data_IF_558418808508
#
_entry.id   IF_558418808508
#
_cell.length_a   1.000
_cell.length_b   1.000
_cell.length_c   1.000
_cell.angle_alpha   90.00
_cell.angle_beta   90.00
_cell.angle_gamma   90.00
#
_symmetry.space_group_name_H-M   'P 1'
#
loop_
_entity.id
_entity.type
_entity.pdbx_description
1 polymer ?
#
# COMPACT_ATOMS: atom_id res chain seq x y z
N UNK A 1 -5.60 -13.43 -25.43
CA UNK A 1 -6.14 -13.82 -24.72
C UNK A 1 -4.85 -14.81 -23.89
N UNK A 2 -4.10 -15.14 -24.52
CA UNK A 2 -2.30 -15.67 -23.99
C UNK A 2 -1.95 -14.26 -22.65
N UNK A 3 -1.61 -13.50 -23.04
CA UNK A 3 -0.80 -12.26 -22.53
C UNK A 3 -1.51 -11.87 -21.27
N UNK A 4 -3.04 -12.18 -21.16
CA UNK A 4 -4.00 -11.69 -19.93
C UNK A 4 -3.93 -12.60 -18.60
N UNK A 5 -3.37 -14.29 -19.27
CA UNK A 5 -3.24 -15.28 -18.99
C UNK A 5 -2.21 -15.04 -18.11
N UNK A 6 -1.40 -15.40 -18.58
CA UNK A 6 0.01 -14.83 -18.14
C UNK A 6 0.38 -13.78 -17.32
N UNK A 7 -0.14 -12.92 -17.20
CA UNK A 7 -0.25 -11.26 -16.36
C UNK A 7 -1.05 -11.55 -14.91
N UNK A 8 -2.19 -12.15 -15.27
CA UNK A 8 -3.51 -12.40 -14.45
C UNK A 8 -3.51 -13.78 -13.46
N UNK A 9 -2.07 -14.87 -14.15
CA UNK A 9 -2.21 -16.25 -13.00
C UNK A 9 -1.97 -16.76 -11.79
N UNK A 10 -1.71 -15.99 -11.52
CA UNK A 10 -0.99 -15.55 -10.09
C UNK A 10 -2.70 -15.15 -9.21
N UNK A 11 -2.76 -14.22 -9.49
CA UNK A 11 -4.40 -14.12 -9.46
C UNK A 11 -5.52 -14.28 -9.13
N UNK A 12 -6.05 -15.20 -10.84
CA UNK A 12 -6.45 -16.28 -10.45
C UNK A 12 -6.34 -17.70 -9.70
N UNK A 13 -4.96 -17.86 -9.56
CA UNK A 13 -4.55 -19.10 -9.14
C UNK A 13 -5.46 -18.37 -7.57
N UNK A 14 -5.09 -17.33 -7.23
CA UNK A 14 -5.35 -16.95 -5.43
C UNK A 14 -7.17 -16.93 -5.26
N UNK A 15 -7.68 -16.34 -6.36
CA UNK A 15 -9.14 -16.66 -6.13
C UNK A 15 -9.70 -18.07 -6.46
N UNK A 16 -9.33 -18.73 -6.77
CA UNK A 16 -9.93 -20.00 -7.29
C UNK A 16 -9.28 -20.73 -5.83
N UNK A 17 -8.15 -20.74 -5.48
CA UNK A 17 -7.97 -21.52 -4.08
C UNK A 17 -8.83 -20.71 -2.73
N UNK A 18 -9.02 -19.22 -2.97
CA UNK A 18 -10.02 -18.47 -1.65
C UNK A 18 -11.12 -19.33 -2.02
N UNK A 19 -12.04 -19.24 -3.59
CA UNK A 19 -13.03 -19.95 -3.59
C UNK A 19 -13.78 -21.28 -3.56
N UNK A 20 -12.47 -22.18 -3.65
CA UNK A 20 -12.31 -23.49 -3.20
C UNK A 20 -12.38 -23.73 -1.96
N UNK A 21 -11.47 -23.25 -0.90
CA UNK A 21 -11.48 -23.03 0.62
C UNK A 21 -12.72 -22.54 0.85
N UNK A 22 -13.24 -21.48 0.66
CA UNK A 22 -14.61 -21.25 1.23
C UNK A 22 -15.49 -21.97 0.69
N UNK A 23 -15.58 -22.62 -0.01
CA UNK A 23 -16.62 -23.93 -0.58
C UNK A 23 -16.35 -25.01 0.31
N UNK A 24 -15.50 -25.60 0.48
CA UNK A 24 -14.86 -26.35 1.42
C UNK A 24 -14.91 -26.36 2.90
N UNK A 25 -14.74 -25.51 3.41
CA UNK A 25 -15.40 -24.59 4.50
C UNK A 25 -16.74 -24.91 5.04
N UNK A 26 -17.63 -24.58 3.97
CA UNK A 26 -18.89 -24.39 3.90
C UNK A 26 -19.66 -25.38 3.61
N UNK A 27 -18.88 -26.78 3.32
CA UNK A 27 -19.48 -28.23 2.90
C UNK A 27 -19.04 -28.36 4.25
N UNK A 28 -18.08 -29.16 4.36
CA UNK A 28 -17.45 -29.82 5.18
C UNK A 28 -16.60 -29.07 6.62
N UNK A 29 -17.38 -29.47 7.72
CA UNK A 29 -17.06 -29.18 9.18
C UNK A 29 -15.83 -29.50 9.79
N UNK A 30 -14.96 -30.70 9.24
CA UNK A 30 -13.70 -30.69 9.32
C UNK A 30 -13.03 -30.25 8.78
N UNK A 31 -13.00 -28.84 7.96
CA UNK A 31 -12.13 -28.56 7.14
C UNK A 31 -11.21 -27.66 8.27
N UNK A 32 -11.35 -27.19 9.68
CA UNK A 32 -10.99 -26.77 10.23
C UNK A 32 -9.53 -27.64 10.72
N UNK A 33 -9.42 -28.93 10.26
CA UNK A 33 -8.03 -29.47 9.82
C UNK A 33 -7.06 -29.17 8.78
N UNK A 34 -7.58 -27.75 7.99
CA UNK A 34 -6.45 -27.83 7.00
C UNK A 34 -6.25 -26.28 7.45
N UNK A 35 -6.20 -25.62 8.58
CA UNK A 35 -5.52 -24.64 9.28
C UNK A 35 -3.84 -24.74 9.26
N UNK A 36 -3.22 -25.51 9.75
CA UNK A 36 -2.01 -25.68 9.50
C UNK A 36 -1.62 -25.32 7.95
N UNK A 37 -2.29 -25.66 6.99
CA UNK A 37 -1.30 -25.24 5.89
C UNK A 37 -1.59 -23.77 5.20
N UNK A 38 -2.82 -22.50 5.98
CA UNK A 38 -2.62 -21.41 6.12
C UNK A 38 -1.57 -20.56 7.78
N UNK A 39 -1.50 -21.52 8.27
CA UNK A 39 -0.53 -21.15 9.43
C UNK A 39 0.73 -20.85 8.90
N UNK A 40 1.30 -21.82 8.14
CA UNK A 40 2.58 -22.55 7.60
C UNK A 40 2.87 -21.21 7.07
N UNK A 41 2.06 -20.62 5.83
CA UNK A 41 2.21 -19.52 4.88
C UNK A 41 2.52 -18.68 5.82
N UNK A 42 1.67 -18.35 6.63
CA UNK A 42 1.80 -17.03 7.72
C UNK A 42 3.01 -16.70 8.51
N UNK A 43 3.30 -17.55 9.30
CA UNK A 43 4.50 -17.93 9.60
C UNK A 43 5.85 -17.26 9.07
N UNK A 44 5.43 -18.20 7.43
CA UNK A 44 6.90 -17.69 6.62
C UNK A 44 6.75 -16.70 6.31
N UNK A 45 5.53 -15.67 5.90
CA UNK A 45 5.59 -14.31 5.88
C UNK A 45 6.12 -13.46 7.24
N UNK A 46 5.99 -13.68 8.23
CA UNK A 46 6.21 -13.44 9.33
C UNK A 46 7.97 -13.34 9.41
N UNK A 47 8.47 -14.23 9.14
CA UNK A 47 10.08 -14.15 9.70
C UNK A 47 10.68 -13.11 8.08
N UNK A 48 9.66 -12.48 7.68
CA UNK A 48 10.61 -12.04 6.48
C UNK A 48 10.16 -10.90 6.61
N UNK A 49 8.86 -10.13 6.91
CA UNK A 49 8.50 -8.87 6.79
C UNK A 49 8.93 -7.85 8.09
N UNK A 50 9.82 -8.32 9.03
CA UNK A 50 11.11 -7.14 10.15
C UNK A 50 12.46 -7.03 9.13
N UNK A 51 12.72 -8.30 8.44
CA UNK A 51 14.19 -7.43 8.11
C UNK A 51 13.68 -7.03 6.59
N UNK A 52 12.65 -7.32 5.68
CA UNK A 52 12.43 -6.28 4.82
C UNK A 52 12.05 -5.05 4.98
N UNK A 53 11.27 -4.29 5.94
CA UNK A 53 10.72 -3.51 6.27
C UNK A 53 12.27 -2.32 6.36
N UNK A 54 12.97 -2.57 7.44
CA UNK A 54 14.43 -2.20 7.83
C UNK A 54 15.26 -1.98 6.55
N UNK A 55 15.56 -2.83 5.88
CA UNK A 55 16.72 -3.22 4.81
C UNK A 55 15.86 -2.07 3.31
N UNK A 56 14.35 -2.31 3.22
CA UNK A 56 14.32 -1.63 1.71
C UNK A 56 13.65 -0.22 2.08
N UNK A 57 13.13 0.16 3.31
CA UNK A 57 13.40 1.90 3.77
C UNK A 57 14.73 2.16 3.90
N UNK A 58 15.27 1.62 4.40
CA UNK A 58 17.03 2.60 4.70
C UNK A 58 17.49 2.46 3.52
N UNK A 59 17.11 1.34 2.78
CA UNK A 59 17.84 1.53 1.03
C UNK A 59 17.76 2.21 0.24
N UNK A 60 16.09 2.63 0.40
CA UNK A 60 15.03 3.78 -0.65
C UNK A 60 15.90 4.80 -0.55
N UNK A 61 16.47 5.49 0.91
CA UNK A 61 16.60 6.36 1.65
C UNK A 61 18.23 6.81 1.36
N UNK A 62 18.56 5.40 1.89
CA UNK A 62 20.27 5.99 0.94
C UNK A 62 20.64 6.24 -0.12
N UNK A 63 20.00 5.83 -0.88
CA UNK A 63 19.71 5.39 -2.49
C UNK A 63 19.36 6.53 -3.51
N UNK A 64 18.94 7.84 -2.14
CA UNK A 64 18.39 9.07 -3.43
C UNK A 64 19.66 9.80 -3.74
N UNK A 65 19.48 10.48 -5.23
CA UNK A 65 20.22 11.20 -5.83
C UNK A 65 20.01 12.59 -6.00
N UNK A 66 21.02 13.28 -5.26
CA UNK A 66 21.08 14.93 -5.68
C UNK A 66 20.07 15.86 -4.92
N UNK A 67 20.82 17.23 -4.49
CA UNK A 67 20.57 17.83 -3.18
C UNK A 67 20.50 19.20 -3.35
N UNK A 68 20.16 19.51 -4.33
CA UNK A 68 20.07 21.16 -4.38
C UNK A 68 18.90 21.93 -5.25
N UNK A 69 18.34 21.42 -6.30
CA UNK A 69 17.29 21.62 -6.74
C UNK A 69 16.61 20.45 -6.76
N UNK A 70 16.63 19.37 -7.31
CA UNK A 70 16.15 18.33 -6.35
C UNK A 70 15.83 18.51 -5.07
N UNK A 71 16.12 19.10 -3.90
CA UNK A 71 15.41 19.66 -2.67
C UNK A 71 14.02 20.03 -2.55
N UNK A 72 14.11 21.13 -3.48
CA UNK A 72 12.47 21.31 -3.64
C UNK A 72 11.66 20.94 -4.14
N UNK A 73 11.85 19.64 -5.71
CA UNK A 73 11.45 19.08 -5.77
C UNK A 73 10.84 17.63 -5.01
N UNK A 74 11.70 17.47 -4.71
CA UNK A 74 11.64 16.39 -3.53
C UNK A 74 10.65 16.40 -2.09
N UNK A 75 10.62 17.68 -1.71
CA UNK A 75 10.31 18.23 -0.37
C UNK A 75 8.39 18.87 -1.31
N UNK A 76 8.34 19.15 -2.26
CA UNK A 76 6.73 19.74 -2.90
C UNK A 76 6.09 18.27 -3.17
N UNK A 77 7.12 17.25 -3.52
CA UNK A 77 6.72 15.85 -4.12
C UNK A 77 6.55 14.46 -2.45
N UNK A 78 7.14 15.25 -1.56
CA UNK A 78 6.49 14.23 -0.22
C UNK A 78 5.47 14.39 -0.07
N UNK A 79 5.02 16.54 0.23
CA UNK A 79 4.17 17.09 0.51
C UNK A 79 3.06 16.46 -0.07
N UNK A 80 3.27 16.34 -1.25
CA UNK A 80 1.93 16.28 -1.86
C UNK A 80 1.81 14.61 -1.51
N UNK A 81 2.52 13.75 -1.71
CA UNK A 81 2.26 12.48 -1.57
C UNK A 81 1.33 11.78 0.27
N UNK A 82 1.64 12.50 0.96
CA UNK A 82 1.61 12.37 2.25
C UNK A 82 0.19 13.26 2.58
N UNK A 83 -0.23 14.34 1.62
CA UNK A 83 -1.59 14.89 1.83
C UNK A 83 -2.40 14.64 1.21
N UNK A 84 -2.14 13.76 -0.53
CA UNK A 84 -3.26 13.11 -1.33
C UNK A 84 -3.51 11.83 -0.40
N UNK A 85 -2.17 10.90 0.20
CA UNK A 85 -2.37 9.67 0.90
C UNK A 85 -3.55 10.00 2.01
N UNK A 86 -3.18 10.89 2.93
CA UNK A 86 -4.53 11.29 3.72
C UNK A 86 -5.86 11.78 3.41
N UNK A 87 -5.92 12.54 2.70
CA UNK A 87 -6.93 12.39 2.09
C UNK A 87 -7.91 11.34 1.42
N UNK A 88 -7.11 10.13 0.62
CA UNK A 88 -7.41 8.91 0.27
C UNK A 88 -8.44 8.48 1.49
N UNK A 89 -7.15 8.28 2.82
CA UNK A 89 -7.48 7.44 4.13
C UNK A 89 -8.56 8.33 4.49
N UNK A 90 -8.55 9.46 4.51
CA UNK A 90 -10.05 10.17 5.57
C UNK A 90 -11.29 9.99 3.98
N UNK A 91 -11.53 10.23 2.87
CA UNK A 91 -11.81 9.61 2.25
C UNK A 91 -12.54 8.69 2.53
N UNK A 92 -11.93 7.48 2.59
CA UNK A 92 -12.22 6.22 2.61
C UNK A 92 -12.90 5.44 3.95
N UNK A 93 -12.49 6.36 5.27
CA UNK A 93 -13.11 6.51 6.59
C UNK A 93 -14.37 6.60 6.26
N UNK A 94 -14.91 8.03 5.63
CA UNK A 94 -15.94 8.22 5.59
C UNK A 94 -16.99 6.97 4.72
N UNK A 95 -16.57 6.41 3.80
CA UNK A 95 -17.38 5.52 3.05
C UNK A 95 -17.54 4.24 3.84
N UNK A 96 -16.68 3.58 4.75
CA UNK A 96 -16.61 2.70 5.55
C UNK A 96 -17.68 3.12 6.49
N UNK A 97 -17.64 3.92 6.99
CA UNK A 97 -18.84 5.05 7.93
C UNK A 97 -20.29 5.23 7.96
N UNK A 98 -20.21 4.99 6.56
CA UNK A 98 -21.99 5.24 5.79
C UNK A 98 -22.06 3.93 5.38
N UNK A 99 -21.37 3.04 4.92
CA UNK A 99 -21.63 1.90 4.21
C UNK A 99 -20.88 0.54 5.18
N UNK A 100 -21.90 0.33 5.71
CA UNK A 100 -21.21 -1.05 6.27
C UNK A 100 -21.03 -2.23 5.41
N UNK A 101 -19.62 -2.49 5.72
CA UNK A 101 -18.73 -3.32 4.98
C UNK A 101 -19.04 -5.07 5.58
N UNK A 102 -18.90 -5.00 6.96
CA UNK A 102 -19.29 -6.11 7.91
C UNK A 102 -20.58 -6.23 8.37
N UNK A 103 -21.55 -7.10 7.98
CA UNK A 103 -22.72 -7.54 8.00
C UNK A 103 -23.20 -8.61 8.89
N UNK A 104 -22.43 -9.46 9.48
CA UNK A 104 -22.66 -11.05 9.65
C UNK A 104 -22.38 -10.99 11.18
N UNK A 105 -22.80 -11.90 11.75
CA UNK A 105 -23.19 -11.81 13.11
C UNK A 105 -22.11 -12.58 13.61
N UNK A 106 -20.89 -11.89 13.92
CA UNK A 106 -19.57 -12.85 14.25
C UNK A 106 -19.33 -12.62 15.47
N UNK A 107 -19.16 -13.80 16.68
CA UNK A 107 -18.96 -13.71 18.04
C UNK A 107 -17.77 -12.63 18.40
N UNK A 108 -18.13 -12.08 19.18
CA UNK A 108 -16.69 -11.02 19.06
C UNK A 108 -15.77 -11.79 20.43
N UNK A 109 -14.97 -11.76 19.66
CA UNK A 109 -13.12 -12.58 19.96
C UNK A 109 -12.99 -11.79 21.71
N UNK A 110 -13.35 -12.20 22.58
CA UNK A 110 -12.85 -12.01 24.22
C UNK A 110 -11.16 -11.73 23.95
N UNK A 111 -10.78 -10.59 24.17
CA UNK A 111 -9.57 -10.14 23.96
C UNK A 111 -9.40 -8.76 24.27
N UNK A 112 -9.06 -8.14 25.42
CA UNK A 112 -9.32 -6.89 25.82
C UNK A 112 -8.41 -6.17 24.74
N UNK A 113 -8.52 -4.93 24.39
CA UNK A 113 -7.99 -4.15 23.32
C UNK A 113 -6.60 -3.43 24.15
N UNK A 114 -5.71 -4.26 23.96
CA UNK A 114 -5.04 -3.58 24.72
C UNK A 114 -4.63 -2.24 25.62
N UNK A 115 -4.02 -2.42 26.65
CA UNK A 115 -4.37 -0.85 27.78
C UNK A 115 -4.32 0.14 27.16
N UNK A 116 -4.99 1.15 27.30
CA UNK A 116 -5.06 2.33 26.79
C UNK A 116 -3.83 3.05 27.58
N UNK A 117 -2.68 3.19 26.90
CA UNK A 117 -1.41 3.92 27.01
C UNK A 117 -1.95 5.32 27.34
N UNK A 118 -1.16 6.15 28.22
CA UNK A 118 -1.74 7.70 28.01
C UNK A 118 -1.20 8.07 26.65
N UNK A 119 -1.46 9.05 26.66
CA UNK A 119 -1.42 9.91 24.32
C UNK A 119 0.27 10.04 24.64
N UNK A 120 0.87 10.39 26.02
CA UNK A 120 2.33 10.44 25.62
C UNK A 120 2.91 9.23 25.58
N UNK A 121 2.61 8.26 26.45
CA UNK A 121 3.32 6.78 26.72
C UNK A 121 2.96 6.27 25.08
N UNK A 122 1.92 6.26 24.80
CA UNK A 122 1.40 6.04 22.52
C UNK A 122 2.29 6.56 22.01
N UNK A 123 2.37 7.84 22.16
CA UNK A 123 3.85 8.43 20.88
C UNK A 123 4.95 7.86 21.20
N UNK A 124 5.48 8.04 22.40
CA UNK A 124 7.47 7.63 22.71
C UNK A 124 7.00 6.31 21.97
N UNK A 125 6.45 5.15 22.23
CA UNK A 125 5.98 3.67 22.40
C UNK A 125 6.05 3.75 20.38
N UNK A 126 5.21 4.44 19.64
CA UNK A 126 5.18 4.47 18.69
C UNK A 126 6.04 4.66 17.47
N UNK A 127 6.80 5.54 18.26
CA UNK A 127 8.01 6.04 17.76
C UNK A 127 9.65 5.55 17.92
N UNK A 128 9.74 5.23 19.42
CA UNK A 128 11.15 4.57 19.69
C UNK A 128 10.89 3.01 20.51
N UNK A 129 12.35 2.50 20.33
CA UNK A 129 12.43 1.07 21.66
C UNK A 129 13.48 2.07 22.31
N UNK A 130 13.77 1.74 23.43
CA UNK A 130 14.83 1.48 24.09
C UNK A 130 16.53 1.13 24.03
N UNK A 131 15.91 -0.63 23.19
CA UNK A 131 16.97 -1.58 22.74
C UNK A 131 16.52 -1.58 21.40
N UNK A 132 17.77 -1.41 20.60
CA UNK A 132 18.31 -2.12 19.34
C UNK A 132 17.82 -3.75 18.88
N UNK A 133 17.98 -4.30 19.70
CA UNK A 133 17.20 -6.07 19.46
C UNK A 133 15.61 -5.43 19.24
N UNK A 134 15.25 -5.01 20.43
CA UNK A 134 13.33 -5.00 20.43
C UNK A 134 12.56 -4.12 19.15
N UNK A 135 13.36 -3.86 18.34
CA UNK A 135 13.77 -3.41 16.81
C UNK A 135 12.81 -4.33 15.94
N UNK A 136 13.76 -5.66 15.94
CA UNK A 136 13.56 -6.83 15.35
C UNK A 136 12.46 -7.22 15.50
N UNK A 137 11.33 -7.04 16.81
CA UNK A 137 10.41 -7.58 16.49
C UNK A 137 8.78 -7.05 15.69
N UNK A 138 8.05 -8.07 15.33
CA UNK A 138 6.89 -7.72 15.20
C UNK A 138 6.07 -6.57 15.35
N UNK A 139 6.19 -6.72 16.83
CA UNK A 139 5.19 -5.88 17.94
C UNK A 139 5.86 -4.46 17.50
N UNK A 140 7.36 -3.90 17.37
CA UNK A 140 7.92 -3.05 16.89
C UNK A 140 8.01 -2.37 15.76
N UNK A 141 6.89 -2.97 14.94
CA UNK A 141 7.11 -2.19 13.90
C UNK A 141 7.25 -0.69 13.19
N UNK A 142 6.32 0.15 13.88
CA UNK A 142 6.43 1.67 13.38
C UNK A 142 7.79 2.27 13.81
N UNK A 143 8.30 2.18 15.70
CA UNK A 143 9.98 2.18 15.83
C UNK A 143 10.37 1.75 14.47
N UNK A 144 10.81 0.70 14.17
CA UNK A 144 11.80 -0.17 13.32
C UNK A 144 11.52 0.64 11.94
N UNK A 145 10.26 1.42 11.46
CA UNK A 145 10.34 1.66 10.25
C UNK A 145 11.03 3.46 10.55
N UNK A 146 11.01 4.22 11.61
CA UNK A 146 11.41 5.18 12.03
C UNK A 146 13.08 4.74 11.92
N UNK A 147 13.76 3.33 13.04
CA UNK A 147 14.81 3.60 12.82
C UNK A 147 15.67 3.53 11.82
N UNK A 148 14.82 2.53 10.70
CA UNK A 148 15.48 2.55 9.05
C UNK A 148 15.64 3.43 8.57
N UNK A 149 14.76 4.75 8.68
CA UNK A 149 14.78 5.68 8.10
C UNK A 149 15.43 6.60 8.70
N UNK A 150 16.14 6.98 10.28
CA UNK A 150 17.64 7.30 10.39
C UNK A 150 18.35 6.68 9.93
N UNK A 151 18.77 5.14 9.95
CA UNK A 151 19.25 4.92 9.82
C UNK A 151 19.71 4.93 8.22
N UNK A 152 18.56 4.72 7.18
CA UNK A 152 18.81 5.36 5.68
C UNK A 152 19.73 6.95 5.32
N UNK A 153 19.02 8.23 6.41
CA UNK A 153 20.10 9.20 6.31
C UNK A 153 21.34 8.96 7.01
N UNK A 154 21.48 8.40 7.82
CA UNK A 154 22.94 8.21 7.99
C UNK A 154 23.86 7.42 7.11
N UNK A 155 23.17 6.81 6.19
CA UNK A 155 24.21 6.11 5.20
C UNK A 155 24.29 7.56 3.63
N UNK A 156 22.95 7.77 3.95
CA UNK A 156 23.25 9.20 3.10
C UNK A 156 24.19 10.55 3.57
N UNK A 157 24.39 10.22 4.61
CA UNK A 157 25.10 11.55 5.10
C UNK A 157 26.89 11.08 5.04
N UNK A 158 26.88 9.56 4.83
CA UNK A 158 27.83 9.03 5.15
C UNK A 158 29.09 9.37 3.88
N UNK A 159 28.02 9.27 2.53
CA UNK A 159 28.49 9.13 1.26
C UNK A 159 27.17 9.00 0.47
N UNK A 160 26.21 8.29 0.87
CA UNK A 160 24.62 7.84 0.13
C UNK A 160 25.00 6.78 -0.82
N UNK A 161 24.73 6.67 -1.80
CA UNK A 161 24.71 5.71 -3.41
C UNK A 161 25.81 5.49 -3.63
N UNK A 162 27.39 5.92 -3.22
CA UNK A 162 28.37 5.65 -3.47
C UNK A 162 28.69 4.73 -2.18
N UNK A 163 28.43 4.66 -1.10
CA UNK A 163 29.17 4.17 -0.01
C UNK A 163 28.86 2.00 -0.36
N UNK A 164 29.39 1.45 0.22
CA UNK A 164 29.29 -0.22 0.07
C UNK A 164 27.89 -0.39 0.74
N UNK A 165 27.80 0.52 2.14
CA UNK A 165 26.40 0.11 2.75
C UNK A 165 24.98 0.49 1.82
N UNK A 166 25.38 1.55 1.42
CA UNK A 166 24.11 1.81 0.41
C UNK A 166 24.01 0.66 -0.55
N UNK A 167 24.63 -0.29 -1.15
CA UNK A 167 24.94 -1.09 -2.28
C UNK A 167 24.56 -2.24 -1.52
N UNK A 168 25.05 -2.42 -0.53
CA UNK A 168 24.54 -3.92 0.47
C UNK A 168 23.31 -3.67 0.41
N UNK A 169 22.74 -2.58 1.02
CA UNK A 169 20.95 -2.48 1.55
C UNK A 169 20.37 -2.49 0.44
N UNK A 170 20.88 -2.33 -0.78
CA UNK A 170 20.00 -2.40 -1.79
C UNK A 170 20.10 -4.43 -2.50
N UNK A 171 21.10 -4.42 -2.20
CA UNK A 171 21.19 -6.45 -2.90
C UNK A 171 20.67 -6.98 -1.62
N UNK A 172 20.56 -6.51 -0.26
CA UNK A 172 19.78 -7.66 0.57
C UNK A 172 18.30 -7.35 0.45
N UNK A 173 18.04 -6.28 -0.22
CA UNK A 173 16.69 -5.67 -0.43
C UNK A 173 15.88 -6.98 -1.49
N UNK A 174 17.01 -7.27 -2.60
CA UNK A 174 16.89 -7.89 -3.75
C UNK A 174 16.42 -9.53 -3.23
N UNK A 175 17.16 -9.51 -2.22
CA UNK A 175 17.28 -11.00 -1.46
C UNK A 175 16.05 -11.22 -0.60
N UNK A 176 15.43 -10.07 0.19
CA UNK A 176 14.20 -9.93 0.28
C UNK A 176 13.26 -10.38 -0.51
N UNK A 177 13.17 -9.76 -1.20
CA UNK A 177 12.27 -9.73 -2.36
C UNK A 177 11.87 -10.86 -2.85
N UNK A 178 13.52 -11.90 -3.30
CA UNK A 178 13.52 -12.56 -4.20
C UNK A 178 12.43 -13.89 -2.82
N UNK A 179 12.95 -14.04 -1.59
CA UNK A 179 12.05 -14.95 -0.40
C UNK A 179 10.76 -14.77 -0.37
N UNK A 180 10.60 -13.85 -0.93
CA UNK A 180 8.74 -13.39 -0.14
C UNK A 180 8.47 -13.59 -1.86
N UNK A 181 8.79 -13.76 -2.92
CA UNK A 181 8.35 -14.34 -4.23
C UNK A 181 8.39 -15.84 -3.84
N UNK A 182 9.50 -16.31 -3.35
CA UNK A 182 9.52 -18.11 -3.15
C UNK A 182 8.25 -18.16 -2.08
N UNK A 183 8.16 -17.23 -1.26
CA UNK A 183 6.90 -18.08 -0.16
C UNK A 183 5.19 -17.78 -0.75
N UNK A 184 5.63 -16.84 -1.61
CA UNK A 184 4.17 -16.30 -2.48
C UNK A 184 3.86 -17.70 -3.51
N UNK A 185 4.81 -18.37 -3.73
CA UNK A 185 4.43 -19.22 -4.97
C UNK A 185 3.68 -20.70 -3.28
N UNK A 186 4.03 -20.80 -2.77
CA UNK A 186 2.74 -21.52 -1.56
C UNK A 186 1.70 -20.30 -1.22
N UNK A 187 1.80 -19.26 -1.44
CA UNK A 187 0.00 -18.70 -1.54
C UNK A 187 -1.20 -19.32 -1.64
N UNK A 188 -1.38 -19.91 -3.03
CA UNK A 188 -2.44 -20.35 -3.02
C UNK A 188 -2.78 -21.86 -1.96
N UNK A 189 -1.76 -22.55 -1.53
CA UNK A 189 -2.16 -23.55 -0.49
C UNK A 189 -2.56 -22.79 0.22
N UNK A 190 -2.04 -22.08 0.90
CA UNK A 190 -1.90 -21.20 2.27
C UNK A 190 -3.61 -20.78 2.50
N UNK A 191 -3.95 -20.12 1.17
CA UNK A 191 -5.00 -19.36 1.48
C UNK A 191 -6.01 -20.21 1.41
N UNK A 192 -6.15 -21.43 0.50
CA UNK A 192 -7.12 -22.61 0.28
C UNK A 192 -7.45 -23.07 1.54
N UNK A 193 -6.31 -23.38 2.60
CA UNK A 193 -6.89 -24.10 3.65
C UNK A 193 -6.94 -22.72 5.04
N UNK A 194 -6.86 -21.74 4.81
CA UNK A 194 -6.85 -20.94 5.52
C UNK A 194 -8.18 -20.09 5.73
N UNK A 195 -8.76 -20.28 3.92
CA UNK A 195 -10.65 -19.89 4.23
C UNK A 195 -11.10 -20.98 4.40
N UNK A 196 -10.69 -22.15 4.03
CA UNK A 196 -11.50 -23.41 4.68
C UNK A 196 -11.88 -22.85 6.24
N UNK A 197 -10.44 -22.89 6.72
CA UNK A 197 -10.62 -23.04 8.31
C UNK A 197 -11.87 -21.86 8.71
N UNK A 198 -11.62 -20.37 8.16
CA UNK A 198 -12.17 -19.41 8.92
C UNK A 198 -14.17 -19.61 8.05
N UNK A 199 -14.59 -20.12 7.12
CA UNK A 199 -15.43 -20.19 6.77
C UNK A 199 -16.27 -21.28 7.69
N UNK A 200 -15.37 -22.54 8.21
CA UNK A 200 -15.67 -23.69 8.98
C UNK A 200 -16.12 -23.23 9.85
N UNK A 201 -15.67 -21.84 10.54
CA UNK A 201 -15.37 -21.47 12.12
C UNK A 201 -16.51 -20.29 12.55
N UNK A 202 -16.47 -19.57 11.12
CA UNK A 202 -16.53 -18.10 11.30
C UNK A 202 -18.46 -18.08 10.69
N UNK A 203 -18.71 -19.40 9.75
CA UNK A 203 -19.80 -19.60 8.59
C UNK A 203 -19.80 -19.04 6.99
N UNK A 204 -20.70 -19.34 6.17
CA UNK A 204 -20.32 -18.83 5.17
C UNK A 204 -21.02 -17.21 4.83
N UNK A 205 -21.64 -16.55 6.13
CA UNK A 205 -21.50 -14.89 5.97
C UNK A 205 -20.16 -14.12 5.50
N UNK A 206 -19.14 -14.98 5.72
CA UNK A 206 -17.68 -13.79 6.10
C UNK A 206 -17.58 -13.91 4.34
N UNK A 207 -18.65 -14.84 3.42
CA UNK A 207 -17.63 -14.49 1.99
C UNK A 207 -18.45 -13.51 1.58
N UNK A 208 -19.99 -13.25 1.86
CA UNK A 208 -20.74 -11.98 1.26
C UNK A 208 -20.23 -10.82 1.78
N UNK A 209 -19.45 -10.88 3.40
CA UNK A 209 -18.66 -9.59 3.49
C UNK A 209 -17.25 -9.27 3.03
N UNK A 210 -16.37 -10.55 2.38
CA UNK A 210 -15.33 -10.32 1.92
C UNK A 210 -15.61 -9.28 0.08
N UNK A 211 -16.83 -10.09 -0.33
CA UNK A 211 -17.33 -9.71 -1.43
C UNK A 211 -17.78 -8.28 -1.53
N UNK A 212 -18.50 -7.92 -0.88
CA UNK A 212 -19.32 -6.53 -0.22
C UNK A 212 -18.11 -5.94 -0.26
N UNK A 213 -17.34 -5.58 0.50
CA UNK A 213 -15.89 -5.20 0.79
C UNK A 213 -15.04 -4.84 -0.50
N UNK A 214 -14.63 -5.99 -1.44
CA UNK A 214 -14.13 -5.94 -2.65
C UNK A 214 -14.97 -4.53 -3.52
N UNK A 215 -16.04 -4.93 -3.73
CA UNK A 215 -17.26 -4.16 -4.42
C UNK A 215 -16.74 -2.38 -3.91
N UNK A 216 -17.10 -2.41 -2.96
CA UNK A 216 -17.05 -0.94 -2.56
C UNK A 216 -15.30 -0.43 -3.05
N UNK A 217 -14.71 -1.53 -2.14
CA UNK A 217 -13.34 -0.68 -2.46
C UNK A 217 -12.70 -0.74 -4.46
N UNK A 218 -13.26 -1.25 -4.95
CA UNK A 218 -13.01 -1.56 -6.45
C UNK A 218 -13.62 -0.21 -6.92
N UNK A 219 -15.06 0.23 -6.59
CA UNK A 219 -15.92 1.14 -6.83
C UNK A 219 -15.09 2.51 -6.41
N UNK A 220 -14.56 2.62 -5.45
CA UNK A 220 -13.81 3.88 -4.48
C UNK A 220 -12.73 4.46 -5.92
N UNK A 221 -11.79 2.61 -5.87
CA UNK A 221 -10.78 3.56 -7.07
C UNK A 221 -10.97 3.70 -7.75
N UNK A 222 -11.79 3.31 -8.92
CA UNK A 222 -12.33 4.21 -10.11
C UNK A 222 -13.27 5.29 -9.80
N UNK A 223 -13.53 5.81 -8.51
CA UNK A 223 -14.16 6.97 -8.42
C UNK A 223 -13.91 7.84 -8.15
N UNK A 224 -12.33 7.71 -7.37
CA UNK A 224 -11.05 8.24 -6.87
C UNK A 224 -10.28 8.70 -8.07
N UNK A 225 -10.06 8.23 -9.21
CA UNK A 225 -9.14 8.09 -10.21
C UNK A 225 -9.75 9.25 -11.12
N UNK A 226 -11.37 8.63 -11.46
CA UNK A 226 -12.61 9.73 -12.43
C UNK A 226 -12.90 10.95 -11.36
N UNK A 227 -12.80 11.20 -10.27
CA UNK A 227 -13.35 12.52 -9.63
C UNK A 227 -11.98 13.57 -9.12
N UNK A 228 -11.09 12.30 -8.86
CA UNK A 228 -9.87 13.49 -7.76
C UNK A 228 -8.97 13.59 -8.62
N UNK A 229 -8.34 12.69 -9.38
CA UNK A 229 -7.41 13.08 -10.20
C UNK A 229 -7.57 14.27 -11.20
N UNK A 230 -9.09 14.14 -11.77
CA UNK A 230 -9.33 16.04 -12.48
C UNK A 230 -8.94 17.08 -11.69
N UNK A 231 -9.11 16.70 -10.70
CA UNK A 231 -9.16 17.85 -9.59
C UNK A 231 -7.61 18.33 -9.32
N UNK A 232 -7.29 17.20 -9.17
CA UNK A 232 -5.78 17.50 -8.55
C UNK A 232 -4.89 17.63 -10.05
N UNK A 233 -5.49 17.24 -11.48
CA UNK A 233 -4.62 17.99 -12.21
C UNK A 233 -5.29 19.21 -12.71
N UNK A 234 -6.29 19.78 -12.42
CA UNK A 234 -6.80 21.19 -12.84
C UNK A 234 -6.31 21.93 -11.86
N UNK A 235 -5.64 21.91 -10.57
CA UNK A 235 -5.51 22.21 -9.75
C UNK A 235 -3.45 22.91 -9.98
N UNK A 236 -2.94 21.37 -10.42
CA UNK A 236 -1.64 21.33 -10.92
C UNK A 236 -1.28 22.51 -12.07
N UNK A 237 -2.22 22.05 -13.42
CA UNK A 237 -2.02 22.12 -14.61
C UNK A 237 -2.70 23.46 -15.06
N UNK A 238 -3.85 24.16 -14.06
CA UNK A 238 -4.80 25.10 -14.41
C UNK A 238 -6.05 25.02 -15.75
N UNK A 239 -6.20 26.02 -16.10
CA UNK A 239 -7.45 25.94 -17.15
C UNK A 239 -6.39 24.44 -18.64
N UNK A 240 -7.59 23.70 -18.54
CA UNK A 240 -6.63 22.32 -19.63
C UNK A 240 -6.28 21.45 -18.90
N UNK A 241 -5.60 21.13 -17.50
CA UNK A 241 -4.77 20.45 -17.04
C UNK A 241 -5.72 19.00 -16.94
N UNK A 242 -6.93 19.06 -16.71
CA UNK A 242 -7.58 17.91 -16.19
C UNK A 242 -8.15 17.14 -17.99
N UNK A 243 -8.16 17.72 -18.79
CA UNK A 243 -8.15 17.17 -19.72
C UNK A 243 -6.62 16.82 -20.62
N UNK A 244 -5.62 17.13 -20.71
CA UNK A 244 -4.34 17.15 -20.50
C UNK A 244 -4.23 15.51 -20.15
N UNK A 245 -4.33 15.45 -18.52
CA UNK A 245 -4.39 14.22 -17.92
C UNK A 245 -5.26 13.32 -18.48
N UNK A 246 -6.56 13.22 -18.92
CA UNK A 246 -7.32 12.14 -19.33
C UNK A 246 -6.53 11.90 -20.53
N UNK A 247 -6.62 12.80 -21.28
CA UNK A 247 -5.53 11.98 -22.74
C UNK A 247 -4.54 10.66 -22.55
N UNK A 248 -3.27 10.91 -21.12
CA UNK A 248 -2.42 10.06 -21.14
C UNK A 248 -2.32 9.48 -20.22
N UNK A 249 -3.82 9.59 -19.42
CA UNK A 249 -3.79 8.75 -17.60
C UNK A 249 -4.20 7.11 -18.02
N UNK A 250 -5.15 6.63 -19.35
CA UNK A 250 -4.86 5.54 -19.30
C UNK A 250 -4.33 4.40 -19.74
N UNK A 251 -3.03 5.09 -20.32
CA UNK A 251 -1.90 4.24 -20.59
C UNK A 251 -0.88 3.69 -19.12
N UNK A 252 -0.82 4.51 -17.89
CA UNK A 252 -0.23 4.08 -17.17
C UNK A 252 -1.33 3.13 -16.15
N UNK A 253 -2.86 3.65 -16.12
CA UNK A 253 -3.58 3.34 -15.49
C UNK A 253 -3.98 1.89 -16.11
N UNK A 254 -3.89 1.21 -17.08
CA UNK A 254 -4.26 -0.23 -17.64
C UNK A 254 -2.95 -0.78 -17.16
N UNK A 255 -1.48 -0.44 -17.25
CA UNK A 255 -0.03 -1.32 -17.27
C UNK A 255 -0.26 -1.25 -15.04
N UNK A 256 -0.65 -0.16 -14.86
CA UNK A 256 -0.28 -0.57 -13.33
C UNK A 256 -1.64 -1.92 -12.84
N UNK A 257 -2.30 -1.14 -13.17
CA UNK A 257 -3.38 -2.29 -13.20
C UNK A 257 -3.61 -4.03 -13.04
N UNK A 258 -2.66 -4.36 -14.71
CA UNK A 258 -2.48 -5.38 -15.17
C UNK A 258 -1.67 -5.98 -14.65
N UNK A 259 -0.62 -5.44 -14.02
CA UNK A 259 1.31 -5.70 -13.32
C UNK A 259 1.12 -5.80 -11.83
N UNK A 260 -0.05 -5.12 -11.22
CA UNK A 260 0.07 -4.74 -10.06
C UNK A 260 1.70 -4.57 -9.45
N UNK A 261 2.35 -3.49 -10.38
CA UNK A 261 3.35 -2.80 -10.13
C UNK A 261 3.36 -1.75 -10.38
N UNK A 262 3.50 -0.47 -9.42
CA UNK A 262 3.94 0.79 -9.99
C UNK A 262 5.31 1.01 -10.52
N UNK A 263 6.64 0.14 -9.68
CA UNK A 263 7.69 -0.21 -10.57
C UNK A 263 7.65 -0.32 -11.80
N UNK A 264 7.11 -1.00 -12.26
CA UNK A 264 7.02 -1.59 -13.95
C UNK A 264 6.44 -0.35 -14.82
N UNK A 265 5.40 0.18 -13.99
CA UNK A 265 5.20 1.44 -15.05
C UNK A 265 5.86 2.59 -15.06
N UNK A 266 6.43 2.99 -13.87
CA UNK A 266 7.57 3.88 -14.23
C UNK A 266 8.26 4.48 -15.88
N UNK A 267 8.55 3.25 -16.79
CA UNK A 267 8.60 3.90 -17.93
C UNK A 267 6.98 4.60 -18.44
N UNK A 268 6.13 3.88 -18.26
CA UNK A 268 4.74 4.10 -19.08
C UNK A 268 4.49 5.77 -18.54
N UNK A 269 4.75 6.04 -17.16
CA UNK A 269 4.18 7.06 -16.46
C UNK A 269 5.68 8.35 -16.77
N UNK A 270 6.58 8.16 -17.33
CA UNK A 270 8.00 9.14 -18.14
C UNK A 270 7.39 9.48 -19.25
N UNK A 271 7.26 8.78 -20.31
CA UNK A 271 6.49 8.28 -21.46
C UNK A 271 5.30 9.91 -21.46
N UNK A 272 3.99 9.23 -20.56
CA UNK A 272 3.09 10.16 -20.96
C UNK A 272 3.98 11.45 -20.15
N UNK A 273 4.49 11.64 -18.95
CA UNK A 273 4.66 13.15 -18.81
C UNK A 273 5.64 13.87 -19.67
N UNK A 274 6.62 13.11 -20.07
CA UNK A 274 7.58 13.69 -21.84
C UNK A 274 6.56 14.28 -22.57
N UNK A 275 5.34 13.63 -22.54
CA UNK A 275 4.43 14.10 -24.28
C UNK A 275 3.67 14.95 -23.39
N UNK A 276 2.94 15.25 -21.87
CA UNK A 276 2.45 16.36 -21.27
C UNK A 276 3.44 17.43 -21.71
N UNK A 277 4.64 17.53 -21.37
CA UNK A 277 5.56 18.95 -21.53
C UNK A 277 5.65 19.06 -19.85
N UNK A 278 5.74 17.69 -18.82
CA UNK A 278 6.55 17.95 -18.05
C UNK A 278 8.06 18.20 -17.63
N UNK A 279 8.68 19.03 -16.82
CA UNK A 279 9.86 19.03 -16.91
C UNK A 279 10.88 18.40 -16.46
N UNK A 280 12.11 17.68 -17.06
CA UNK A 280 12.70 16.49 -16.84
C UNK A 280 13.26 16.44 -15.55
N UNK A 281 13.23 17.38 -14.40
CA UNK A 281 14.20 17.45 -13.31
C UNK A 281 12.67 16.93 -12.79
N UNK A 282 11.86 17.35 -12.84
CA UNK A 282 10.35 17.06 -11.81
C UNK A 282 9.81 15.06 -11.97
N UNK A 283 9.89 15.05 -13.48
CA UNK A 283 10.15 13.58 -14.22
C UNK A 283 10.69 12.70 -13.39
N UNK A 284 12.36 12.87 -13.01
CA UNK A 284 12.99 12.17 -13.21
C UNK A 284 12.89 12.04 -11.50
N UNK A 285 12.29 12.45 -10.62
CA UNK A 285 12.25 12.79 -9.09
C UNK A 285 10.93 12.11 -9.05
N UNK A 286 9.76 12.98 -9.61
CA UNK A 286 8.61 12.49 -8.97
C UNK A 286 7.87 11.19 -9.07
N UNK A 287 8.14 10.58 -10.25
CA UNK A 287 8.14 9.02 -10.70
C UNK A 287 8.67 8.08 -9.89
N UNK A 288 9.69 8.44 -10.01
CA UNK A 288 10.63 6.84 -8.91
C UNK A 288 10.65 7.05 -7.74
N UNK A 289 10.53 8.19 -7.07
CA UNK A 289 10.01 8.41 -5.81
C UNK A 289 8.26 7.83 -5.44
N UNK A 290 7.54 8.36 -6.51
CA UNK A 290 6.07 7.86 -6.41
C UNK A 290 5.79 6.16 -6.39
N UNK A 291 6.49 5.84 -7.37
CA UNK A 291 6.20 4.51 -7.50
C UNK A 291 6.89 3.32 -6.14
N UNK A 292 7.39 4.06 -5.27
CA UNK A 292 7.59 4.02 -3.98
C UNK A 292 7.21 4.34 -2.90
N UNK A 293 6.74 5.33 -2.85
CA UNK A 293 5.87 6.46 -1.98
C UNK A 293 4.51 7.14 -1.73
N UNK A 294 3.96 6.99 -2.96
CA UNK A 294 2.97 7.62 -3.31
C UNK A 294 1.62 6.74 -3.31
N UNK A 295 1.13 6.41 -2.36
CA UNK A 295 0.48 5.20 -2.08
C UNK A 295 -1.23 5.46 -1.76
N UNK A 296 -2.14 6.25 -2.57
CA UNK A 296 -3.13 6.63 -2.29
C UNK A 296 -3.97 5.88 -1.91
N UNK A 297 -4.06 4.56 -3.04
CA UNK A 297 -4.92 3.26 -2.76
C UNK A 297 -4.76 2.80 -1.68
N UNK A 298 -2.79 2.33 -1.42
CA UNK A 298 -2.76 1.55 -0.63
C UNK A 298 -3.14 2.11 1.14
N UNK A 299 -3.58 3.38 0.50
CA UNK A 299 -4.36 4.33 1.93
C UNK A 299 -5.27 3.62 2.14
N UNK A 300 -6.41 4.13 1.14
CA UNK A 300 -7.56 3.14 0.99
C UNK A 300 -7.57 2.01 1.81
N UNK A 301 -6.85 1.29 1.03
CA UNK A 301 -7.19 -0.33 1.34
C UNK A 301 -6.91 -0.28 3.10
N UNK A 302 -5.64 0.03 3.33
CA UNK A 302 -5.50 0.28 5.01
C UNK A 302 -6.83 0.16 5.69
N UNK A 303 -7.21 1.60 5.53
CA UNK A 303 -8.87 1.78 5.92
C UNK A 303 -9.96 0.95 6.12
N UNK A 304 -10.06 0.21 4.74
CA UNK A 304 -11.14 -0.80 4.27
C UNK A 304 -10.73 -2.13 4.92
N UNK A 305 -9.61 -2.35 4.89
CA UNK A 305 -9.13 -3.40 5.75
C UNK A 305 -9.40 -3.34 7.50
N UNK A 306 -8.67 -2.45 8.25
CA UNK A 306 -8.99 -1.58 9.29
C UNK A 306 -10.43 -2.09 9.54
N UNK A 307 -11.29 -1.27 8.81
CA UNK A 307 -12.90 -1.39 9.04
C UNK A 307 -13.27 -2.93 9.07
N UNK A 308 -12.63 -3.94 7.97
CA UNK A 308 -13.22 -4.96 8.35
C UNK A 308 -13.05 -5.78 8.82
N UNK A 309 -11.59 -5.87 9.26
CA UNK A 309 -11.23 -6.58 10.67
C UNK A 309 -12.33 -6.08 12.21
N UNK A 310 -12.28 -5.35 12.19
CA UNK A 310 -13.11 -4.31 13.29
C UNK A 310 -14.46 -4.77 13.38
N UNK A 311 -14.98 -5.38 12.06
CA UNK A 311 -16.69 -5.67 12.25
C UNK A 311 -16.44 -6.89 12.23
N UNK A 312 -15.51 -7.86 11.73
CA UNK A 312 -15.32 -9.21 12.24
C UNK A 312 -15.17 -9.68 13.49
N UNK A 313 -14.06 -8.86 14.18
CA UNK A 313 -13.84 -8.72 16.02
C UNK A 313 -14.98 -8.09 16.72
N UNK A 314 -16.01 -7.74 16.32
CA UNK A 314 -17.22 -7.28 16.78
C UNK A 314 -17.07 -5.94 17.46
N UNK A 315 -16.10 -5.42 17.18
CA UNK A 315 -15.30 -3.87 17.76
C UNK A 315 -16.02 -2.68 17.08
N UNK A 316 -15.80 -1.77 17.73
CA UNK A 316 -16.31 -0.55 17.53
C UNK A 316 -15.09 0.11 16.72
N UNK A 317 -15.36 0.67 15.47
CA UNK A 317 -14.70 1.62 14.38
C UNK A 317 -14.72 2.99 14.92
N UNK A 318 -14.92 3.72 16.14
CA UNK A 318 -14.93 4.75 16.52
C UNK A 318 -14.28 6.06 15.75
N UNK A 319 -14.36 7.21 16.19
CA UNK A 319 -13.88 8.13 15.73
C UNK A 319 -12.02 8.50 15.86
N UNK A 320 -11.79 8.13 17.85
CA UNK A 320 -10.60 8.13 17.99
C UNK A 320 -9.63 6.66 17.58
N UNK A 321 -10.16 5.81 17.10
CA UNK A 321 -9.30 4.73 16.00
C UNK A 321 -9.25 5.05 14.78
N UNK A 322 -10.00 5.94 14.25
CA UNK A 322 -10.11 5.87 12.69
C UNK A 322 -9.03 7.16 12.71
N UNK A 323 -9.09 8.00 13.46
CA UNK A 323 -7.92 9.34 13.20
C UNK A 323 -6.49 8.33 13.56
N UNK A 324 -5.87 7.57 14.41
CA UNK A 324 -4.96 6.80 14.55
C UNK A 324 -5.02 5.80 13.10
N UNK A 325 -6.01 5.19 12.93
CA UNK A 325 -5.80 4.59 11.44
C UNK A 325 -5.57 5.36 10.56
N UNK A 326 -6.07 6.35 10.05
CA UNK A 326 -5.28 7.12 8.97
C UNK A 326 -4.10 7.74 9.11
N UNK A 327 -3.65 7.57 10.21
CA UNK A 327 -2.13 8.44 10.78
C UNK A 327 -1.23 6.89 10.12
N UNK A 328 -1.67 5.73 11.04
CA UNK A 328 -0.90 4.52 10.35
C UNK A 328 -1.08 4.27 9.20
N UNK A 329 -2.07 4.29 8.29
CA UNK A 329 -2.23 4.19 6.50
C UNK A 329 -1.31 5.00 6.24
N UNK A 330 -0.94 6.43 6.36
CA UNK A 330 -0.32 7.01 5.76
C UNK A 330 0.93 6.67 5.78
N UNK A 331 1.55 6.35 7.31
CA UNK A 331 2.77 5.88 7.55
C UNK A 331 3.26 4.73 7.10
N UNK A 332 2.01 3.21 6.69
CA UNK A 332 2.84 2.44 6.68
C UNK A 332 2.70 2.06 5.29
N UNK A 333 2.10 2.88 4.25
CA UNK A 333 2.02 3.31 2.92
C UNK A 333 3.45 3.40 2.28
N UNK A 334 3.80 4.40 3.02
CA UNK A 334 5.35 4.92 2.84
C UNK A 334 6.64 3.58 3.02
N UNK A 335 5.69 2.48 3.67
CA UNK A 335 6.80 1.74 3.81
C UNK A 335 6.53 0.08 3.27
N UNK A 336 5.27 0.24 1.96
CA UNK A 336 4.61 -0.53 0.98
C UNK A 336 5.83 -0.73 0.13
N UNK A 337 6.32 -1.49 -0.63
CA UNK A 337 6.77 -1.30 -1.76
C UNK A 337 5.55 -1.56 -3.33
N UNK A 338 6.45 -0.48 -4.53
CA UNK A 338 5.61 -0.36 -5.41
C UNK A 338 6.13 -2.07 -6.48
N UNK A 339 5.86 -2.99 -5.80
CA UNK A 339 6.17 -4.23 -6.59
C UNK A 339 4.96 -4.96 -6.17
N UNK A 340 4.81 -5.90 -7.28
CA UNK A 340 3.84 -6.83 -7.19
C UNK A 340 3.81 -8.27 -5.78
N UNK A 341 2.69 -7.87 -4.85
CA UNK A 341 2.90 -8.28 -3.34
C UNK A 341 2.96 -7.85 -2.34
N UNK A 342 3.95 -6.75 -2.33
CA UNK A 342 5.12 -5.58 -1.32
C UNK A 342 4.07 -5.07 -0.28
N UNK A 343 2.27 -5.41 -0.57
CA UNK A 343 1.35 -4.69 0.50
C UNK A 343 1.47 -5.35 1.91
N UNK A 344 1.96 -6.76 2.04
CA UNK A 344 2.16 -7.68 3.24
C UNK A 344 2.94 -7.12 4.54
N UNK A 345 3.87 -5.98 4.13
CA UNK A 345 4.15 -4.99 5.38
C UNK A 345 2.98 -4.54 6.23
N UNK A 346 2.40 -3.49 5.05
CA UNK A 346 1.74 -2.62 5.63
C UNK A 346 0.34 -3.40 6.09
N UNK A 347 -0.24 -4.47 5.88
CA UNK A 347 -1.20 -5.27 6.59
C UNK A 347 -0.55 -5.46 7.90
N UNK A 348 0.59 -6.08 7.93
CA UNK A 348 1.43 -6.48 9.25
C UNK A 348 1.53 -5.06 10.34
N UNK A 349 1.89 -4.23 9.89
CA UNK A 349 1.45 -2.81 10.70
C UNK A 349 -0.11 -2.55 11.25
N UNK A 350 -0.73 -2.46 10.39
CA UNK A 350 -1.94 -2.32 10.95
C UNK A 350 -2.12 -3.69 11.99
N UNK A 351 -2.39 -4.65 11.52
CA UNK A 351 -3.01 -6.07 12.26
C UNK A 351 -2.19 -5.79 13.74
N UNK A 352 -0.62 -5.68 14.01
CA UNK A 352 0.05 -5.81 14.80
C UNK A 352 -0.31 -4.15 15.87
N UNK A 353 -1.18 -3.15 15.54
CA UNK A 353 -1.44 -2.35 15.81
C UNK A 353 -2.88 -2.05 16.53
N UNK A 354 -3.51 -2.79 15.34
CA UNK A 354 -4.90 -2.82 15.84
C UNK A 354 -5.27 -4.13 16.33
N UNK A 355 -4.56 -5.37 16.15
CA UNK A 355 -5.12 -6.62 16.88
C UNK A 355 -3.79 -7.32 17.10
N UNK A 356 -3.25 -6.69 18.13
CA UNK A 356 -2.24 -7.86 18.41
C UNK A 356 -2.34 -8.66 18.91
N UNK A 357 -3.51 -9.35 20.08
CA UNK A 357 -3.62 -10.32 20.42
C UNK A 357 -3.93 -11.13 19.73
N UNK A 358 -5.11 -10.90 18.16
CA UNK A 358 -5.72 -11.15 17.42
C UNK A 358 -5.11 -11.65 16.12
N UNK A 359 -3.31 -11.40 16.05
CA UNK A 359 -2.49 -11.37 14.83
C UNK A 359 -2.60 -12.68 14.15
N UNK A 360 -2.69 -13.49 14.56
CA UNK A 360 -2.85 -14.86 13.40
C UNK A 360 -3.88 -14.93 13.04
N UNK A 361 -4.87 -14.43 13.26
CA UNK A 361 -6.43 -14.30 12.38
C UNK A 361 -6.36 -12.94 11.72
N UNK A 362 -6.21 -12.04 12.22
CA UNK A 362 -6.29 -10.53 11.43
C UNK A 362 -5.36 -10.70 10.33
N UNK A 363 -4.13 -10.84 10.35
CA UNK A 363 -3.09 -10.90 9.41
C UNK A 363 -3.36 -11.26 7.97
N UNK A 364 -3.64 -13.25 8.34
CA UNK A 364 -4.02 -13.61 7.09
C UNK A 364 -5.59 -12.33 6.53
N UNK A 365 -6.20 -12.34 6.77
CA UNK A 365 -7.39 -11.84 6.36
C UNK A 365 -7.06 -10.35 5.79
N UNK A 366 -6.00 -9.40 6.14
CA UNK A 366 -5.68 -8.07 5.66
C UNK A 366 -4.81 -8.86 4.28
N UNK A 367 -3.82 -9.81 4.54
CA UNK A 367 -3.09 -10.41 3.52
C UNK A 367 -4.28 -10.44 2.36
N UNK A 368 -5.07 -11.40 2.42
CA UNK A 368 -6.12 -12.01 1.52
C UNK A 368 -6.69 -10.72 0.99
N UNK A 369 -7.34 -9.91 1.57
CA UNK A 369 -7.74 -8.66 0.97
C UNK A 369 -6.89 -7.48 0.38
N UNK A 370 -5.23 -7.70 0.82
CA UNK A 370 -4.68 -7.30 0.37
C UNK A 370 -4.46 -7.44 -1.51
N UNK A 371 -4.19 -8.75 -1.30
CA UNK A 371 -3.76 -9.38 -2.86
C UNK A 371 -5.04 -9.14 -3.50
N UNK A 372 -6.23 -9.22 -3.13
CA UNK A 372 -7.28 -9.06 -3.88
C UNK A 372 -7.79 -7.94 -4.33
N UNK A 373 -7.49 -6.81 -3.83
CA UNK A 373 -7.12 -5.27 -3.98
C UNK A 373 -6.32 -4.52 -5.22
N UNK A 374 -5.09 -5.26 -4.82
CA UNK A 374 -3.55 -4.55 -5.05
C UNK A 374 -4.14 -4.27 -6.92
N UNK A 375 -4.92 -4.73 -7.90
CA UNK A 375 -5.00 -4.17 -9.14
C UNK A 375 -5.28 -3.04 -9.04
N UNK A 376 -6.68 -2.69 -8.29
CA UNK A 376 -7.15 -1.23 -8.56
C UNK A 376 -6.63 -0.14 -7.36
N UNK A 377 -5.56 -0.31 -5.95
CA UNK A 377 -4.85 -0.02 -5.71
C UNK A 377 -3.75 0.53 -5.89
N UNK A 378 -2.90 -0.50 -7.01
CA UNK A 378 -1.51 0.04 -8.15
C UNK A 378 -2.08 1.17 -9.34
N UNK A 379 -3.55 0.84 -9.64
CA UNK A 379 -3.84 1.51 -10.42
C UNK A 379 -3.86 3.25 -10.01
N UNK A 380 -4.47 3.53 -8.88
CA UNK A 380 -4.19 4.61 -8.07
C UNK A 380 -2.86 5.35 -7.87
N UNK A 381 -2.02 3.95 -6.94
CA UNK A 381 -1.07 4.59 -6.57
C UNK A 381 -0.14 4.98 -8.30
N UNK A 382 0.15 4.39 -9.11
CA UNK A 382 1.04 4.11 -9.87
C UNK A 382 0.81 5.22 -10.90
N UNK A 383 -0.83 5.01 -11.40
CA UNK A 383 -1.39 6.42 -12.45
C UNK A 383 -1.19 7.52 -11.40
N UNK A 384 -1.77 7.64 -10.30
CA UNK A 384 -1.98 8.54 -9.50
C UNK A 384 -0.25 9.49 -9.51
N UNK A 385 0.94 8.97 -9.76
CA UNK A 385 2.11 9.65 -10.02
C UNK A 385 2.67 10.45 -10.51
N UNK A 386 1.72 9.93 -11.73
CA UNK A 386 1.74 11.14 -13.35
C UNK A 386 0.85 12.74 -12.79
N UNK A 387 -0.48 12.10 -12.03
CA UNK A 387 -0.95 13.07 -12.06
C UNK A 387 -0.47 14.16 -10.89
N UNK A 388 -0.13 13.38 -9.86
CA UNK A 388 0.72 14.26 -8.80
C UNK A 388 2.05 15.16 -9.13
N UNK A 389 2.78 14.80 -10.05
CA UNK A 389 3.49 15.45 -10.85
C UNK A 389 3.25 17.18 -11.77
N UNK A 390 1.80 16.92 -12.06
CA UNK A 390 1.00 18.21 -12.42
C UNK A 390 1.14 19.26 -11.10
N UNK A 391 0.98 18.20 -9.45
CA UNK A 391 1.18 19.43 -8.71
C UNK A 391 2.05 20.14 -9.01
N UNK A 392 3.30 19.08 -8.58
CA UNK A 392 4.68 19.51 -8.70
C UNK A 392 5.44 20.82 -9.24
N UNK A 393 4.91 20.39 -10.59
CA UNK A 393 5.20 21.45 -11.90
C UNK A 393 5.11 22.85 -11.63
N UNK A 394 3.70 22.64 -10.77
CA UNK A 394 2.84 24.33 -10.09
C UNK A 394 3.94 24.70 -9.56
N UNK A 395 4.69 24.46 -8.77
CA UNK A 395 5.18 24.72 -7.59
C UNK A 395 6.98 24.45 -7.69
N UNK A 396 7.35 23.92 -8.41
CA UNK A 396 8.83 23.78 -8.88
C UNK A 396 9.01 25.05 -10.34
N UNK A 397 7.66 24.62 -11.28
CA UNK A 397 7.77 25.50 -12.76
C UNK A 397 7.01 26.52 -12.71
N UNK A 398 5.95 26.81 -11.95
CA UNK A 398 4.74 27.71 -11.69
C UNK A 398 3.86 27.46 -12.16
N UNK A 399 2.99 28.43 -12.11
CA UNK A 399 1.29 27.78 -12.53
C UNK A 399 0.83 27.70 -13.50
N UNK A 400 1.83 28.90 -14.77
CA UNK A 400 1.60 29.04 -16.32
C UNK A 400 2.41 27.51 -17.11
N UNK A 401 2.77 27.08 -16.38
CA UNK A 401 3.94 25.84 -16.80
C UNK A 401 3.38 24.72 -18.13
N UNK A 402 2.06 24.46 -17.93
CA UNK A 402 1.23 23.81 -19.22
C UNK A 402 0.80 24.54 -19.85
N UNK A 403 0.96 25.80 -19.93
CA UNK A 403 0.66 26.37 -20.85
C UNK A 403 2.00 26.94 -21.89
N UNK A 404 3.28 27.12 -21.15
CA UNK A 404 4.37 27.19 -21.58
C UNK A 404 5.03 26.04 -22.48
N UNK A 405 4.35 24.71 -21.78
CA UNK A 405 4.90 23.62 -22.69
C UNK A 405 4.10 23.29 -24.08
N UNK A 406 2.86 24.04 -24.49
CA UNK A 406 1.99 23.52 -25.68
C UNK A 406 2.86 24.32 -26.15
N UNK A 407 3.05 26.03 -25.44
CA UNK A 407 3.38 27.00 -26.58
C UNK A 407 4.87 26.44 -27.49
N UNK A 408 5.60 25.60 -26.59
CA UNK A 408 7.14 25.34 -27.19
C UNK A 408 6.68 24.00 -27.98
N UNK A 409 5.65 23.31 -28.06
CA UNK A 409 5.39 22.18 -29.14
C UNK A 409 5.13 22.81 -30.24
N UNK A 410 3.47 23.86 -29.83
CA UNK A 410 3.54 24.27 -31.25
C UNK A 410 4.59 25.26 -32.51
N UNK A 411 5.45 25.27 -31.97
CA UNK A 411 6.92 26.27 -32.59
C UNK A 411 7.70 24.71 -33.04
N UNK A 412 7.68 23.51 -32.63
CA UNK A 412 8.87 22.86 -33.00
C UNK A 412 8.00 21.67 -33.91
#
# INVERSE_FOLDING_TARGET
MKKFFKNYWFILCMLIAIIGGCITGALWKGATALEPLGTLFINLMFCVVVPMVFFSISSAIANMKNIKRAGKVMGVTIATFLITAAFAAVLMYFVVKFIPIVTGNYQAVEGEIGETLSAPEMIINFFTKPDFVELWSRRAMLPLIVAAIFFGFGVQMAGGPKTKVAQLLEEITRVMMNIVKLITYYAPIGFFGFFAYLVATYGPSLIGDYSKTLIVYYVMCFAYMFIFFPIYARFGGGKGGAKTMFRHLFRPAAVSFGTCSSVATIPTNMEVAEETGISKDVTNIVLPMGATMHMDGSAMSAIIKVAFLFGIFGLDFGTGRAILAIIVAVFSSVAMSGIPGGGGVGELVLCTIFFPEHLAIAYPIAIALGDLVDPPATMVNAAGDYVASFIVSRFVDGKDWLVKARSKKEKS
#
